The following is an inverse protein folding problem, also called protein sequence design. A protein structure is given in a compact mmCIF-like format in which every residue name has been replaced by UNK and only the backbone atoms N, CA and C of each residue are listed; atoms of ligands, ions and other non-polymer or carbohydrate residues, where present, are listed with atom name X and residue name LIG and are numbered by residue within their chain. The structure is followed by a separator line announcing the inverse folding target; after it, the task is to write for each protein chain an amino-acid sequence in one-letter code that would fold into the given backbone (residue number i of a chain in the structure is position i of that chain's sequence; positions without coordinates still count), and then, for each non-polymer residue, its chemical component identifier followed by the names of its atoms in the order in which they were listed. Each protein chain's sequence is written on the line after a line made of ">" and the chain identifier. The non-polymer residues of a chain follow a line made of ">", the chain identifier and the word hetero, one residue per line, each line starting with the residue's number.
data_IF_947286182097
#
_entry.id   IF_947286182097
#
_cell.length_a   1.000
_cell.length_b   1.000
_cell.length_c   1.000
_cell.angle_alpha   90.00
_cell.angle_beta   90.00
_cell.angle_gamma   90.00
#
_symmetry.space_group_name_H-M   'P 1'
#
loop_
_entity.id
_entity.type
_entity.pdbx_description
1 polymer ?
#
# COMPACT_ATOMS: atom_id res chain seq x y z
N UNK A 1 -42.67 72.62 -27.27
CA UNK A 1 -42.47 71.86 -28.24
C UNK A 1 -42.83 70.79 -28.11
N UNK A 2 -44.19 70.42 -28.81
CA UNK A 2 -44.15 69.56 -29.96
C UNK A 2 -44.34 68.16 -29.77
N UNK A 3 -44.36 67.05 -29.52
CA UNK A 3 -45.52 66.42 -30.30
C UNK A 3 -45.99 64.98 -29.13
N UNK A 4 -47.13 65.14 -29.52
CA UNK A 4 -48.24 63.81 -29.48
C UNK A 4 -47.92 62.90 -30.32
N UNK A 5 -48.26 61.22 -30.30
CA UNK A 5 -49.49 60.87 -30.95
C UNK A 5 -49.61 59.19 -30.12
N UNK A 6 -50.70 59.13 -29.49
CA UNK A 6 -51.73 57.98 -29.21
C UNK A 6 -52.01 56.78 -30.48
N UNK A 7 -52.28 55.47 -30.11
CA UNK A 7 -53.22 54.59 -30.61
C UNK A 7 -53.31 53.80 -29.59
N UNK A 8 -54.91 53.47 -29.02
CA UNK A 8 -54.93 52.45 -28.37
C UNK A 8 -55.68 51.96 -29.64
N UNK A 9 -56.21 50.15 -29.32
CA UNK A 9 -57.04 49.45 -29.11
C UNK A 9 -57.21 47.69 -29.53
N UNK A 10 -57.42 46.85 -29.00
CA UNK A 10 -58.90 46.69 -28.91
C UNK A 10 -58.70 45.55 -28.74
N UNK A 11 -59.58 44.75 -27.57
CA UNK A 11 -60.09 42.88 -27.86
C UNK A 11 -60.15 42.33 -28.57
N UNK A 12 -60.12 41.37 -28.83
CA UNK A 12 -61.38 39.89 -28.82
C UNK A 12 -61.36 38.68 -28.50
N UNK A 13 -62.51 38.63 -27.70
CA UNK A 13 -62.97 37.34 -26.83
C UNK A 13 -63.48 36.59 -27.58
N UNK A 14 -63.40 34.83 -27.69
CA UNK A 14 -64.18 34.44 -28.15
C UNK A 14 -64.15 33.21 -27.83
N UNK A 15 -65.44 32.74 -27.15
CA UNK A 15 -65.95 31.51 -26.19
C UNK A 15 -66.51 30.75 -27.15
N UNK A 16 -66.36 29.19 -27.38
CA UNK A 16 -67.15 28.55 -27.86
C UNK A 16 -67.56 27.59 -26.64
N UNK A 17 -68.84 27.01 -26.47
CA UNK A 17 -69.45 26.07 -26.09
C UNK A 17 -69.98 25.37 -27.07
N UNK A 18 -69.88 23.74 -27.27
CA UNK A 18 -70.68 22.76 -27.70
C UNK A 18 -70.60 21.56 -26.57
N UNK A 19 -71.76 21.03 -26.83
CA UNK A 19 -72.04 19.93 -25.92
C UNK A 19 -72.18 18.37 -27.07
N UNK A 20 -72.80 17.45 -26.15
CA UNK A 20 -73.24 16.23 -27.21
C UNK A 20 -71.73 14.90 -27.03
N UNK A 21 -71.78 13.57 -26.46
CA UNK A 21 -73.18 13.01 -26.19
C UNK A 21 -72.75 11.73 -26.06
N UNK A 22 -73.16 11.01 -24.66
CA UNK A 22 -72.90 9.77 -23.96
C UNK A 22 -72.99 8.37 -25.29
N UNK A 23 -72.31 7.92 -25.64
CA UNK A 23 -72.81 6.41 -25.82
C UNK A 23 -71.57 5.81 -24.86
N UNK A 24 -72.48 4.99 -23.52
CA UNK A 24 -71.79 3.91 -23.00
C UNK A 24 -71.07 2.17 -23.23
N UNK A 25 -69.84 2.79 -23.67
CA UNK A 25 -69.55 1.20 -24.25
C UNK A 25 -68.92 0.27 -23.23
N UNK A 26 -69.54 -1.08 -23.37
CA UNK A 26 -69.46 -1.71 -21.86
C UNK A 26 -68.12 -2.48 -22.45
N UNK A 27 -67.11 -2.59 -21.22
CA UNK A 27 -65.77 -3.29 -21.21
C UNK A 27 -65.64 -4.75 -21.42
N UNK A 28 -64.53 -4.97 -22.13
CA UNK A 28 -64.84 -6.30 -22.89
C UNK A 28 -64.57 -7.43 -22.00
N UNK A 29 -64.73 -8.38 -21.98
CA UNK A 29 -64.57 -9.70 -20.59
C UNK A 29 -62.91 -9.72 -20.41
N UNK A 30 -62.92 -9.95 -19.37
CA UNK A 30 -61.42 -10.38 -18.89
C UNK A 30 -60.51 -11.26 -19.75
N UNK A 31 -59.70 -11.72 -19.79
CA UNK A 31 -58.80 -12.92 -20.73
C UNK A 31 -59.14 -13.58 -19.51
N UNK A 32 -58.84 -15.36 -20.34
CA UNK A 32 -58.31 -16.42 -18.85
C UNK A 32 -57.91 -16.15 -18.60
N UNK A 33 -57.76 -16.83 -16.89
CA UNK A 33 -56.92 -17.00 -15.82
C UNK A 33 -55.24 -17.64 -16.52
N UNK A 34 -53.79 -16.90 -16.77
CA UNK A 34 -53.30 -17.79 -17.23
C UNK A 34 -52.70 -18.73 -16.29
N UNK A 35 -51.96 -20.04 -16.97
CA UNK A 35 -51.87 -20.89 -16.14
C UNK A 35 -50.40 -21.11 -14.94
N UNK A 36 -51.16 -21.35 -14.14
CA UNK A 36 -50.53 -21.45 -12.90
C UNK A 36 -48.86 -21.47 -13.54
N UNK A 37 -47.90 -20.77 -12.79
CA UNK A 37 -46.30 -20.94 -13.00
C UNK A 37 -46.29 -22.64 -12.61
N UNK A 38 -45.65 -23.04 -13.20
CA UNK A 38 -44.48 -24.12 -12.72
C UNK A 38 -43.47 -23.68 -11.88
N UNK A 39 -43.34 -23.64 -10.88
CA UNK A 39 -42.42 -23.82 -9.55
C UNK A 39 -41.05 -24.50 -10.38
N UNK A 40 -40.66 -23.66 -11.80
CA UNK A 40 -38.80 -23.72 -11.34
C UNK A 40 -38.22 -23.92 -10.12
N UNK A 41 -38.07 -24.78 -10.05
CA UNK A 41 -36.80 -24.58 -8.67
C UNK A 41 -35.92 -24.00 -8.90
N UNK A 42 -35.35 -22.74 -7.91
CA UNK A 42 -33.89 -22.02 -8.76
C UNK A 42 -32.74 -23.19 -8.92
N UNK A 43 -31.78 -22.74 -10.12
CA UNK A 43 -30.68 -23.41 -10.08
C UNK A 43 -29.60 -23.37 -8.57
N UNK A 44 -29.42 -24.48 -8.18
CA UNK A 44 -28.54 -24.53 -6.60
C UNK A 44 -27.43 -22.98 -7.05
N UNK A 45 -27.69 -22.55 -5.84
CA UNK A 45 -26.52 -21.56 -6.21
C UNK A 45 -24.98 -22.01 -6.27
N UNK A 46 -24.22 -21.02 -7.39
CA UNK A 46 -22.94 -22.10 -7.91
C UNK A 46 -22.09 -22.39 -6.04
N UNK A 47 -22.08 -23.57 -5.77
CA UNK A 47 -21.28 -23.85 -4.87
C UNK A 47 -20.25 -22.94 -4.78
N UNK A 48 -19.89 -22.07 -3.77
CA UNK A 48 -18.89 -21.21 -3.58
C UNK A 48 -17.65 -22.04 -3.58
N UNK A 49 -16.64 -22.50 -4.83
CA UNK A 49 -15.20 -22.54 -5.27
C UNK A 49 -14.97 -22.42 -3.11
N UNK A 50 -14.97 -23.10 -2.39
CA UNK A 50 -14.22 -22.95 -1.34
C UNK A 50 -12.79 -23.65 -1.54
N UNK A 51 -11.65 -22.70 -1.75
CA UNK A 51 -10.39 -22.85 -1.90
C UNK A 51 -9.46 -23.35 -0.74
N UNK A 52 -9.39 -24.37 -0.50
CA UNK A 52 -9.32 -25.45 1.20
C UNK A 52 -8.35 -24.27 1.75
N UNK A 53 -8.48 -23.82 2.87
CA UNK A 53 -7.82 -23.78 4.07
C UNK A 53 -5.89 -24.18 3.34
N UNK A 54 -5.15 -24.04 2.99
CA UNK A 54 -3.76 -23.88 2.68
C UNK A 54 -3.24 -23.61 4.35
N UNK A 55 -3.84 -24.45 5.16
CA UNK A 55 -2.82 -24.98 6.57
C UNK A 55 -1.23 -24.70 6.16
N UNK A 56 -0.94 -23.93 6.99
CA UNK A 56 0.55 -23.50 7.27
C UNK A 56 1.15 -24.21 7.19
N UNK A 57 1.37 -25.63 6.98
CA UNK A 57 2.01 -26.86 7.23
C UNK A 57 3.70 -26.70 6.74
N UNK A 58 4.67 -27.10 7.23
CA UNK A 58 5.95 -26.89 6.85
C UNK A 58 6.10 -27.22 5.53
N UNK A 59 6.59 -26.56 4.26
CA UNK A 59 6.87 -26.69 2.92
C UNK A 59 7.74 -28.19 3.10
N UNK A 60 7.01 -28.91 1.98
CA UNK A 60 7.35 -30.20 1.48
C UNK A 60 8.39 -29.69 0.67
N UNK A 61 9.57 -30.25 0.24
CA UNK A 61 10.64 -29.89 -0.27
C UNK A 61 9.97 -30.23 -1.93
N UNK A 62 10.51 -28.69 -2.56
CA UNK A 62 10.17 -28.69 -3.75
C UNK A 62 8.76 -28.24 -4.03
N UNK A 63 7.81 -27.65 -3.03
CA UNK A 63 6.41 -26.89 -3.44
C UNK A 63 6.57 -25.54 -3.22
N UNK A 64 5.93 -24.59 -3.88
CA UNK A 64 5.90 -23.46 -3.56
C UNK A 64 5.05 -23.03 -2.20
N UNK A 65 5.55 -22.08 -1.76
CA UNK A 65 4.51 -21.37 -0.34
C UNK A 65 3.68 -20.20 -1.13
N UNK A 66 2.76 -20.33 -0.43
CA UNK A 66 1.98 -19.35 -0.76
C UNK A 66 1.96 -17.95 0.91
N UNK A 67 2.38 -17.25 0.21
CA UNK A 67 2.89 -16.01 1.45
C UNK A 67 1.53 -15.12 1.42
N UNK A 68 0.67 -15.34 2.57
CA UNK A 68 -0.75 -14.19 2.63
C UNK A 68 -0.40 -12.61 3.10
N UNK A 69 -1.00 -11.56 2.36
CA UNK A 69 -0.58 -10.66 2.44
C UNK A 69 -2.30 -9.94 2.62
N UNK A 70 -2.17 -9.07 3.63
CA UNK A 70 -3.31 -7.97 3.62
C UNK A 70 -3.05 -6.83 2.85
N UNK A 71 -3.93 -6.16 2.47
CA UNK A 71 -3.72 -4.91 1.75
C UNK A 71 -5.09 -3.63 2.37
N UNK A 72 -4.48 -2.03 1.98
CA UNK A 72 -5.65 -1.10 1.78
C UNK A 72 -5.05 -0.78 0.30
N UNK A 73 -5.96 0.08 -0.12
CA UNK A 73 -5.56 0.77 -1.52
C UNK A 73 -6.69 2.31 -1.68
N UNK A 74 -6.56 3.53 -1.96
CA UNK A 74 -7.29 4.27 -2.49
C UNK A 74 -6.91 4.10 -4.08
N UNK A 75 -6.63 3.04 -4.41
CA UNK A 75 -6.71 3.44 -6.28
C UNK A 75 -8.29 2.68 -7.05
N UNK A 76 -8.48 3.07 -7.85
CA UNK A 76 -10.09 2.36 -8.29
C UNK A 76 -10.04 1.13 -8.90
N UNK A 77 -10.62 0.15 -8.97
CA UNK A 77 -10.51 -0.79 -9.05
C UNK A 77 -10.69 -1.77 -10.28
N UNK A 78 -9.67 -2.33 -10.57
CA UNK A 78 -10.01 -2.72 -12.49
C UNK A 78 -10.80 -4.63 -11.85
N UNK A 79 -12.17 -4.62 -12.30
CA UNK A 79 -13.13 -5.31 -12.68
C UNK A 79 -13.40 -6.19 -13.75
N UNK A 80 -12.97 -7.43 -13.41
CA UNK A 80 -13.39 -8.59 -14.62
C UNK A 80 -14.47 -9.33 -14.37
N UNK A 81 -15.75 -9.91 -15.42
CA UNK A 81 -16.86 -10.56 -14.71
C UNK A 81 -17.21 -10.20 -13.43
N UNK A 82 -17.37 -8.93 -12.83
CA UNK A 82 -18.00 -8.53 -11.92
C UNK A 82 -17.19 -8.73 -10.27
N UNK A 83 -15.61 -8.97 -10.64
CA UNK A 83 -15.06 -9.50 -9.71
C UNK A 83 -13.34 -8.50 -9.82
N UNK A 84 -12.97 -8.17 -8.35
CA UNK A 84 -11.86 -7.13 -9.00
C UNK A 84 -10.76 -8.27 -9.25
N UNK A 85 -9.96 -7.59 -10.65
CA UNK A 85 -8.45 -8.77 -10.58
C UNK A 85 -7.60 -7.87 -10.66
N UNK A 86 -7.43 -6.64 -10.17
CA UNK A 86 -6.17 -5.54 -10.09
C UNK A 86 -6.59 -3.89 -9.85
N UNK A 87 -5.53 -3.42 -9.38
CA UNK A 87 -6.12 -1.72 -9.28
C UNK A 87 -5.61 -0.87 -9.91
N UNK A 88 -5.89 0.13 -10.45
CA UNK A 88 -5.37 1.00 -11.39
C UNK A 88 -4.41 2.20 -10.87
N UNK A 89 -3.77 3.24 -12.10
CA UNK A 89 -3.00 4.34 -11.57
C UNK A 89 -3.82 5.59 -10.72
N UNK A 90 -5.01 5.10 -11.16
CA UNK A 90 -6.05 6.51 -10.63
C UNK A 90 -6.61 5.95 -9.45
N UNK A 91 -6.37 8.03 -9.03
CA UNK A 91 -7.08 7.87 -7.38
C UNK A 91 -8.67 7.50 -7.33
N UNK A 92 -8.99 6.70 -6.34
CA UNK A 92 -10.73 6.14 -5.71
C UNK A 92 -10.73 7.76 -4.98
N UNK A 93 -11.03 8.62 -5.46
CA UNK A 93 -11.87 9.95 -4.29
C UNK A 93 -12.61 9.59 -3.57
N UNK A 94 -13.67 8.53 -3.38
CA UNK A 94 -14.43 8.02 -2.85
C UNK A 94 -14.17 6.88 -1.62
N UNK A 95 -13.75 5.90 -2.40
CA UNK A 95 -13.25 4.70 -0.87
C UNK A 95 -12.06 4.71 -0.90
N UNK A 96 -11.56 4.06 0.40
CA UNK A 96 -10.57 2.87 0.37
C UNK A 96 -11.29 1.59 0.53
N UNK A 97 -10.18 0.45 -0.75
CA UNK A 97 -10.36 -0.90 -0.96
C UNK A 97 -9.48 -1.55 -0.05
N UNK A 98 -10.14 -2.62 1.08
CA UNK A 98 -9.33 -3.31 1.72
C UNK A 98 -9.79 -4.77 1.45
N UNK A 99 -8.47 -5.83 1.20
CA UNK A 99 -8.56 -7.11 1.24
C UNK A 99 -7.43 -7.52 1.71
N UNK A 100 -7.40 -9.34 0.52
CA UNK A 100 -6.32 -10.16 1.21
C UNK A 100 -5.69 -10.62 0.21
N UNK A 101 -4.77 -11.08 -0.45
CA UNK A 101 -4.04 -11.80 -1.69
C UNK A 101 -3.12 -12.45 -1.26
N UNK A 102 -2.84 -13.86 -2.02
CA UNK A 102 -1.27 -14.88 -2.06
C UNK A 102 -0.19 -14.31 -2.63
N UNK A 103 0.99 -14.46 -2.83
CA UNK A 103 2.20 -14.36 -3.19
C UNK A 103 2.65 -15.78 -3.27
N UNK A 104 2.77 -16.45 -4.97
CA UNK A 104 3.54 -17.52 -4.56
C UNK A 104 4.89 -17.22 -4.28
N UNK A 105 5.61 -17.63 -3.56
CA UNK A 105 7.13 -17.95 -3.25
C UNK A 105 7.48 -18.98 -3.90
N UNK A 106 8.02 -19.46 -4.71
CA UNK A 106 9.18 -20.55 -5.28
C UNK A 106 10.16 -21.08 -4.36
N UNK A 107 10.10 -22.48 -4.06
CA UNK A 107 11.16 -23.19 -3.35
C UNK A 107 12.37 -22.55 -3.52
N UNK A 108 13.06 -22.26 -4.99
CA UNK A 108 14.07 -21.88 -4.95
C UNK A 108 14.47 -20.46 -4.94
N UNK A 109 14.10 -19.51 -4.29
CA UNK A 109 13.51 -17.93 -4.32
C UNK A 109 14.84 -17.55 -3.79
N UNK A 110 14.94 -18.14 -2.11
CA UNK A 110 16.31 -17.43 -1.31
C UNK A 110 17.20 -17.77 -2.39
N UNK A 111 17.50 -18.71 -2.73
CA UNK A 111 18.41 -19.54 -3.70
C UNK A 111 19.01 -18.35 -5.40
N UNK A 112 17.99 -18.45 -5.73
CA UNK A 112 17.60 -17.47 -7.17
C UNK A 112 18.47 -16.00 -6.44
N UNK A 113 17.78 -15.82 -5.53
CA UNK A 113 17.96 -14.44 -4.79
C UNK A 113 19.57 -14.29 -4.03
N UNK A 114 20.00 -15.52 -3.87
CA UNK A 114 21.69 -15.23 -3.74
C UNK A 114 22.48 -15.17 -4.82
N UNK A 115 22.00 -16.01 -5.75
CA UNK A 115 22.96 -16.26 -7.22
C UNK A 115 22.62 -15.21 -7.94
N UNK A 116 21.92 -14.01 -7.37
CA UNK A 116 21.93 -12.76 -8.77
C UNK A 116 22.95 -11.72 -8.24
N UNK A 117 23.37 -11.64 -9.74
CA UNK A 117 24.35 -10.21 -9.11
C UNK A 117 23.66 -8.37 -9.60
N UNK A 118 24.10 -7.85 -8.49
CA UNK A 118 23.58 -6.01 -8.61
C UNK A 118 22.75 -5.52 -9.76
N UNK A 119 23.63 -5.51 -11.10
CA UNK A 119 23.14 -4.93 -12.55
C UNK A 119 21.75 -6.13 -12.95
N UNK A 120 22.01 -7.13 -12.65
CA UNK A 120 20.78 -7.79 -13.29
C UNK A 120 19.15 -7.57 -12.18
N UNK A 121 19.30 -7.01 -11.08
CA UNK A 121 18.29 -6.44 -10.25
C UNK A 121 18.13 -4.97 -10.34
N UNK A 122 18.77 -4.32 -10.70
CA UNK A 122 18.56 -2.56 -10.55
C UNK A 122 17.94 -2.71 -11.89
N UNK A 123 18.24 -3.06 -12.74
CA UNK A 123 17.58 -2.79 -14.37
C UNK A 123 16.34 -3.93 -15.07
N UNK A 124 16.14 -4.76 -14.07
CA UNK A 124 15.47 -5.59 -14.36
C UNK A 124 13.75 -5.51 -13.55
N UNK A 125 12.98 -4.58 -14.51
CA UNK A 125 12.00 -4.19 -14.21
C UNK A 125 10.87 -5.44 -15.04
N UNK A 126 10.78 -6.54 -14.95
CA UNK A 126 9.65 -7.38 -15.00
C UNK A 126 9.42 -8.74 -14.78
N UNK A 127 10.84 -9.53 -14.43
CA UNK A 127 10.43 -11.10 -14.94
C UNK A 127 10.85 -12.17 -13.81
N UNK A 128 11.30 -11.70 -12.56
CA UNK A 128 11.02 -12.81 -11.70
C UNK A 128 9.76 -12.33 -10.09
N UNK A 129 8.55 -11.82 -10.88
CA UNK A 129 7.70 -11.00 -9.97
C UNK A 129 6.98 -12.26 -9.66
N UNK A 130 6.97 -11.96 -8.07
CA UNK A 130 6.15 -13.05 -7.80
C UNK A 130 4.42 -13.59 -8.17
N UNK A 131 4.16 -14.57 -8.22
CA UNK A 131 2.69 -14.48 -8.98
C UNK A 131 1.54 -14.33 -7.95
N UNK A 132 0.90 -13.84 -7.73
CA UNK A 132 -0.18 -13.29 -7.37
C UNK A 132 -1.76 -13.82 -7.98
N UNK A 133 -2.16 -14.27 -6.71
CA UNK A 133 -3.58 -14.61 -6.51
C UNK A 133 -4.44 -13.58 -6.83
N UNK A 134 -6.02 -13.49 -7.62
CA UNK A 134 -6.24 -12.34 -7.68
C UNK A 134 -6.64 -11.78 -6.35
N UNK A 135 -6.96 -10.59 -5.84
CA UNK A 135 -7.54 -9.50 -5.18
C UNK A 135 -8.66 -10.45 -4.31
N UNK A 136 -9.20 -10.26 -2.97
CA UNK A 136 -10.22 -10.49 -2.30
C UNK A 136 -10.63 -9.75 -1.42
N UNK A 137 -11.48 -9.24 -1.79
CA UNK A 137 -11.79 -7.62 -1.88
C UNK A 137 -13.14 -8.37 0.30
N UNK A 138 -12.66 -7.24 0.85
CA UNK A 138 -13.32 -7.69 2.00
C UNK A 138 -13.54 -6.15 2.31
N UNK A 139 -14.45 -5.76 3.69
CA UNK A 139 -14.55 -4.60 4.33
C UNK A 139 -13.61 -4.29 5.58
N UNK A 140 -13.53 -3.20 6.03
CA UNK A 140 -12.38 -2.68 6.86
C UNK A 140 -12.81 -3.48 8.11
N UNK A 141 -13.67 -3.94 8.64
CA UNK A 141 -13.74 -4.09 9.75
C UNK A 141 -13.57 -5.75 9.47
N UNK A 142 -14.07 -6.57 8.46
CA UNK A 142 -13.23 -7.73 7.91
C UNK A 142 -11.81 -8.25 8.02
N UNK A 143 -11.14 -7.17 7.55
CA UNK A 143 -9.87 -6.93 7.53
C UNK A 143 -9.10 -7.00 8.75
N UNK A 144 -9.60 -6.29 9.71
CA UNK A 144 -8.84 -6.22 10.71
C UNK A 144 -9.43 -7.53 11.22
N UNK A 145 -10.65 -8.17 11.61
CA UNK A 145 -10.54 -9.22 12.36
C UNK A 145 -9.81 -10.46 11.47
N UNK A 146 -9.63 -10.35 10.37
CA UNK A 146 -9.03 -11.52 9.72
C UNK A 146 -7.47 -11.49 10.59
N UNK A 147 -7.16 -10.00 10.09
CA UNK A 147 -5.46 -9.97 10.24
C UNK A 147 -5.20 -10.57 12.34
N UNK A 148 -6.33 -9.56 13.53
CA UNK A 148 -6.29 -9.75 14.43
C UNK A 148 -6.45 -11.92 14.39
N UNK A 149 -7.05 -12.35 14.00
CA UNK A 149 -7.16 -13.85 14.21
C UNK A 149 -5.35 -14.70 14.00
N UNK A 150 -5.21 -13.97 12.40
CA UNK A 150 -3.72 -14.32 12.15
C UNK A 150 -2.87 -14.10 13.55
N UNK A 151 -2.78 -12.95 13.48
CA UNK A 151 -1.86 -12.26 15.00
C UNK A 151 -1.81 -13.21 15.90
N UNK A 152 -3.41 -12.87 16.36
CA UNK A 152 -3.61 -13.98 17.74
C UNK A 152 -2.87 -15.99 17.86
N UNK A 153 -2.84 -16.16 16.19
CA UNK A 153 -2.70 -17.88 16.14
C UNK A 153 -1.10 -17.75 16.32
N UNK A 154 -0.69 -16.76 17.06
CA UNK A 154 1.20 -16.96 17.18
C UNK A 154 1.37 -17.07 18.09
N UNK A 155 2.76 -17.38 18.33
CA UNK A 155 3.10 -17.35 19.75
C UNK A 155 2.88 -16.00 20.53
N UNK A 156 2.90 -15.46 21.71
CA UNK A 156 2.74 -14.26 22.05
C UNK A 156 4.26 -13.37 21.91
N UNK A 157 5.39 -13.91 21.63
CA UNK A 157 6.23 -13.09 21.55
C UNK A 157 6.49 -13.00 19.92
N UNK A 158 5.58 -13.38 18.80
CA UNK A 158 6.02 -13.20 17.65
C UNK A 158 4.92 -12.70 17.21
N UNK A 159 3.60 -12.85 17.67
CA UNK A 159 2.46 -11.58 17.53
C UNK A 159 3.16 -10.22 16.57
N UNK A 160 3.52 -10.15 15.78
CA UNK A 160 4.67 -9.01 15.14
C UNK A 160 3.36 -8.64 13.69
N UNK A 161 3.09 -7.33 13.53
CA UNK A 161 2.52 -6.89 12.40
C UNK A 161 3.57 -6.43 11.33
N UNK A 162 3.65 -6.34 10.15
CA UNK A 162 4.67 -5.52 9.22
C UNK A 162 3.64 -4.62 8.61
N UNK A 163 3.97 -3.52 8.49
CA UNK A 163 3.03 -2.45 7.27
C UNK A 163 3.99 -2.01 5.96
N UNK A 164 3.81 -2.12 4.88
CA UNK A 164 4.74 -1.80 4.18
C UNK A 164 4.13 -0.93 3.37
N UNK A 165 5.24 0.63 3.02
CA UNK A 165 4.62 1.62 2.08
C UNK A 165 5.47 2.07 0.55
N UNK A 166 5.07 1.61 -0.52
CA UNK A 166 5.77 1.51 -2.11
C UNK A 166 6.41 3.34 -2.05
N UNK A 167 6.98 2.91 -2.59
CA UNK A 167 7.37 4.60 -3.43
C UNK A 167 7.13 5.10 -4.75
N UNK A 168 7.43 6.03 -5.83
CA UNK A 168 6.82 6.42 -6.66
C UNK A 168 7.25 5.98 -7.98
N UNK A 169 6.30 5.60 -9.03
CA UNK A 169 6.74 4.92 -10.22
C UNK A 169 6.53 3.43 -9.69
N UNK A 170 5.52 2.72 -8.53
CA UNK A 170 5.03 1.66 -8.72
C UNK A 170 3.07 1.08 -8.75
N UNK A 171 2.95 -0.18 -9.84
CA UNK A 171 1.79 -0.51 -9.37
C UNK A 171 1.44 -1.18 -8.48
N UNK A 172 0.05 -1.59 -8.37
CA UNK A 172 -0.73 -2.57 -7.43
C UNK A 172 -0.06 -3.72 -7.14
N UNK A 173 0.22 -4.33 -8.02
CA UNK A 173 0.90 -5.59 -8.12
C UNK A 173 2.32 -5.74 -7.34
N UNK A 174 3.36 -4.55 -8.08
CA UNK A 174 4.54 -4.30 -8.05
C UNK A 174 5.06 -4.28 -6.26
N UNK A 175 3.90 -3.16 -5.80
CA UNK A 175 3.66 -2.81 -4.36
C UNK A 175 3.28 -4.31 -3.86
N UNK A 176 2.23 -5.24 -4.15
CA UNK A 176 2.00 -6.35 -3.06
C UNK A 176 3.62 -7.26 -3.44
N UNK A 177 4.13 -7.79 -4.42
CA UNK A 177 5.03 -8.21 -4.80
C UNK A 177 5.93 -8.23 -3.97
N UNK A 178 6.42 -6.75 -3.62
CA UNK A 178 7.59 -6.24 -2.77
C UNK A 178 6.98 -6.24 -1.56
N UNK A 179 5.89 -6.28 -0.95
CA UNK A 179 5.30 -6.61 0.10
C UNK A 179 5.55 -8.17 0.93
N UNK A 180 5.52 -8.88 -0.06
CA UNK A 180 5.34 -10.31 0.20
C UNK A 180 6.91 -10.59 0.48
N UNK A 181 7.90 -10.40 -0.76
CA UNK A 181 9.41 -10.43 -0.81
C UNK A 181 10.04 -10.01 0.91
N UNK A 182 9.67 -8.97 1.60
CA UNK A 182 9.80 -8.40 2.39
C UNK A 182 9.42 -8.96 3.69
N UNK A 183 8.56 -8.99 3.69
CA UNK A 183 7.73 -9.65 5.07
C UNK A 183 8.50 -11.64 4.87
N UNK A 184 8.00 -12.34 4.13
CA UNK A 184 8.98 -13.65 4.01
C UNK A 184 9.92 -13.52 4.14
N UNK A 185 10.87 -12.66 3.88
CA UNK A 185 12.50 -12.71 4.14
C UNK A 185 12.89 -12.58 5.46
N UNK A 186 11.97 -11.57 6.12
CA UNK A 186 11.49 -10.73 7.62
C UNK A 186 11.19 -11.79 8.81
N UNK A 187 10.76 -12.93 7.83
CA UNK A 187 9.91 -13.73 8.48
C UNK A 187 8.89 -13.40 10.05
N UNK A 188 7.68 -12.57 8.90
CA UNK A 188 6.89 -11.68 9.94
C UNK A 188 5.30 -11.57 9.14
N UNK A 189 4.59 -13.15 9.37
CA UNK A 189 3.96 -14.21 8.89
C UNK A 189 2.46 -12.92 8.82
N UNK A 190 2.25 -11.84 9.17
CA UNK A 190 1.43 -11.12 8.88
C UNK A 190 2.26 -9.63 8.64
N UNK A 191 1.69 -9.59 7.36
CA UNK A 191 2.54 -8.89 6.13
C UNK A 191 0.89 -8.11 5.88
N UNK A 192 1.11 -6.60 6.10
CA UNK A 192 -0.12 -5.31 5.01
C UNK A 192 0.54 -4.78 4.46
N UNK A 193 0.17 -4.28 3.39
CA UNK A 193 0.44 -3.09 3.10
C UNK A 193 -0.69 -2.01 2.29
N UNK A 194 0.23 -0.82 1.97
CA UNK A 194 -1.32 -0.06 1.64
C UNK A 194 -0.60 0.46 -0.27
N UNK A 195 -1.56 0.82 -0.68
CA UNK A 195 -0.94 1.09 -2.23
C UNK A 195 -1.81 2.57 -2.71
N UNK A 196 -1.04 3.19 -2.41
CA UNK A 196 -1.03 4.61 -3.22
C UNK A 196 -1.23 4.68 -4.95
N UNK A 197 -2.12 5.86 -5.12
CA UNK A 197 -2.22 5.59 -7.32
C UNK A 197 -0.91 5.77 -7.02
N UNK A 198 -0.01 5.59 -7.43
CA UNK A 198 1.58 6.03 -8.24
C UNK A 198 1.32 5.59 -9.05
N UNK A 199 1.72 6.44 -10.32
CA UNK A 199 1.70 6.31 -11.97
C UNK A 199 2.80 5.11 -11.94
N UNK A 200 3.07 4.31 -13.04
CA UNK A 200 4.13 3.48 -13.28
C UNK A 200 5.23 3.91 -14.53
N UNK A 201 5.23 5.28 -14.55
CA UNK A 201 6.56 5.87 -15.50
C UNK A 201 7.40 7.16 -14.74
N UNK A 202 8.04 7.55 -15.17
CA UNK A 202 8.87 8.27 -14.71
C UNK A 202 8.95 9.99 -14.78
N UNK A 203 8.28 10.06 -15.99
CA UNK A 203 7.64 11.36 -16.21
C UNK A 203 6.51 12.17 -15.23
N UNK A 204 6.34 11.12 -14.39
CA UNK A 204 4.92 11.78 -13.26
C UNK A 204 5.12 11.33 -12.15
N UNK A 205 6.44 12.10 -11.81
CA UNK A 205 6.80 12.80 -10.24
C UNK A 205 6.23 13.51 -9.64
N UNK A 206 5.62 14.54 -10.58
CA UNK A 206 4.56 15.55 -9.43
C UNK A 206 3.29 15.28 -9.00
N UNK A 207 3.07 14.18 -10.44
CA UNK A 207 1.57 13.97 -10.55
C UNK A 207 1.77 12.51 -8.94
N UNK A 208 2.68 11.68 -8.77
CA UNK A 208 2.69 10.85 -7.88
C UNK A 208 3.07 11.54 -6.56
N UNK A 209 3.96 12.50 -6.68
CA UNK A 209 3.59 13.64 -5.44
C UNK A 209 2.71 14.18 -4.68
N UNK A 210 1.36 14.43 -5.48
CA UNK A 210 -0.06 15.00 -5.61
C UNK A 210 -0.86 13.87 -4.93
N UNK A 211 -0.50 12.63 -5.68
CA UNK A 211 -1.37 11.29 -5.18
C UNK A 211 -0.84 10.81 -4.00
N UNK A 212 0.49 10.93 -3.48
CA UNK A 212 0.68 10.87 -2.12
C UNK A 212 0.21 11.45 -1.04
N UNK A 213 0.45 13.02 -1.23
CA UNK A 213 -0.52 13.99 -0.42
C UNK A 213 -1.60 13.69 -0.09
N UNK A 214 -2.51 13.17 -1.46
CA UNK A 214 -3.90 13.19 -1.57
C UNK A 214 -4.42 11.73 -1.00
N UNK A 215 -3.17 10.91 -0.81
CA UNK A 215 -3.50 9.36 -0.04
C UNK A 215 -2.98 9.59 2.01
N UNK A 216 -2.58 10.82 2.28
CA UNK A 216 -2.55 10.85 3.73
C UNK A 216 -3.66 9.93 4.64
N UNK A 217 -4.63 10.37 4.44
CA UNK A 217 -5.83 9.92 4.91
C UNK A 217 -5.76 8.67 4.90
N UNK A 218 -5.87 8.37 3.94
CA UNK A 218 -6.62 6.78 3.52
C UNK A 218 -5.26 5.94 4.62
N UNK A 219 -3.90 6.56 4.35
CA UNK A 219 -2.64 6.01 4.75
C UNK A 219 -2.82 6.04 6.25
N UNK A 220 -2.90 6.99 6.98
CA UNK A 220 -3.61 7.70 8.72
C UNK A 220 -4.19 6.61 8.70
N UNK A 221 -5.98 6.29 8.38
CA UNK A 221 -6.71 5.17 8.59
C UNK A 221 -6.24 3.58 8.95
N UNK A 222 -5.53 3.33 7.66
CA UNK A 222 -5.17 1.91 7.49
C UNK A 222 -4.12 1.63 8.54
N UNK A 223 -3.38 2.13 8.99
CA UNK A 223 -2.04 2.43 9.78
C UNK A 223 -2.92 2.65 11.57
N UNK A 224 -3.52 3.26 11.59
CA UNK A 224 -4.35 3.24 12.91
C UNK A 224 -5.29 1.98 12.78
N UNK A 225 -5.89 1.36 11.56
CA UNK A 225 -6.48 0.14 11.85
C UNK A 225 -5.99 -0.91 12.12
N UNK A 226 -4.79 -1.18 11.71
CA UNK A 226 -4.20 -2.51 11.69
C UNK A 226 -3.72 -2.10 12.98
N UNK A 227 -2.93 -1.31 14.18
CA UNK A 227 -1.98 -0.63 14.71
C UNK A 227 -3.06 -1.21 16.40
N UNK A 228 -4.32 -0.66 15.73
CA UNK A 228 -5.58 -0.82 17.43
C UNK A 228 -5.74 -1.67 17.53
N UNK A 229 -6.22 -2.84 15.95
CA UNK A 229 -7.50 -3.38 16.03
C UNK A 229 -6.60 -5.18 15.48
N UNK A 230 -5.15 -5.14 15.17
CA UNK A 230 -4.59 -6.19 15.35
C UNK A 230 -3.81 -7.59 16.59
N UNK A 231 -4.10 -6.31 17.56
CA UNK A 231 -3.36 -6.96 18.98
C UNK A 231 -2.25 -7.43 18.64
N UNK A 232 -1.66 -7.06 17.89
CA UNK A 232 -0.36 -7.15 17.71
C UNK A 232 0.89 -6.56 19.19
N UNK A 233 1.87 -7.91 19.34
CA UNK A 233 2.75 -6.47 20.73
C UNK A 233 3.16 -5.80 19.70
N UNK A 234 4.01 -6.16 18.63
CA UNK A 234 4.62 -4.67 17.73
C UNK A 234 3.91 -4.99 16.36
N UNK A 235 3.63 -3.31 16.02
CA UNK A 235 3.31 -3.25 14.55
C UNK A 235 4.35 -2.66 14.06
N UNK A 236 4.87 -2.86 12.96
CA UNK A 236 6.56 -2.49 12.45
C UNK A 236 6.16 -1.61 11.02
N UNK A 237 6.56 -0.52 10.97
CA UNK A 237 6.69 0.28 9.40
C UNK A 237 7.89 0.48 8.92
N UNK A 238 7.63 -0.36 7.19
CA UNK A 238 8.76 0.15 6.70
C UNK A 238 8.43 1.03 5.71
N UNK A 239 8.71 1.77 5.05
CA UNK A 239 8.04 3.28 4.29
C UNK A 239 9.57 3.19 2.89
N UNK A 240 9.02 3.14 1.59
CA UNK A 240 10.49 3.53 0.91
C UNK A 240 10.58 4.14 -0.52
N UNK A 241 11.00 4.91 -0.19
CA UNK A 241 11.33 6.69 -1.00
C UNK A 241 10.61 7.38 -0.58
N UNK A 242 9.18 7.32 -1.75
CA UNK A 242 8.19 8.91 -1.87
C UNK A 242 7.22 8.28 -0.59
N UNK A 243 7.24 7.05 -0.57
CA UNK A 243 5.95 6.39 0.78
C UNK A 243 6.48 6.85 1.89
N UNK A 244 8.14 7.42 2.02
CA UNK A 244 8.13 8.20 3.30
C UNK A 244 7.92 9.53 3.46
N UNK A 245 7.60 10.04 1.96
CA UNK A 245 6.97 11.43 2.03
C UNK A 245 5.35 11.55 2.40
N UNK A 246 4.95 10.17 2.34
CA UNK A 246 3.67 9.74 2.30
C UNK A 246 3.25 9.84 3.91
N UNK A 247 4.31 8.94 4.42
CA UNK A 247 3.83 8.40 6.18
C UNK A 247 4.21 9.95 6.74
N UNK A 248 5.16 10.64 6.40
CA UNK A 248 5.35 11.46 7.11
C UNK A 248 4.39 12.47 7.18
N UNK A 249 3.69 12.60 5.90
CA UNK A 249 2.03 13.78 6.40
C UNK A 249 1.39 12.59 6.45
N UNK A 250 0.99 11.48 6.57
CA UNK A 250 -0.07 10.41 6.95
C UNK A 250 0.18 10.56 9.32
N UNK A 251 1.59 10.85 9.35
CA UNK A 251 1.75 10.84 10.72
C UNK A 251 1.22 12.55 11.21
N UNK A 252 1.01 13.44 10.40
CA UNK A 252 0.17 14.80 10.92
C UNK A 252 -0.97 15.10 10.82
N UNK A 253 -1.72 13.93 10.37
CA UNK A 253 -2.84 14.00 10.25
C UNK A 253 -3.65 13.81 11.70
N UNK A 254 -4.82 14.47 11.94
CA UNK A 254 -5.18 14.96 13.40
C UNK A 254 -5.55 13.48 14.17
N UNK A 255 -6.21 12.58 13.51
CA UNK A 255 -6.31 11.10 13.59
C UNK A 255 -5.44 10.63 14.71
N UNK A 256 -3.98 10.39 13.49
CA UNK A 256 -2.68 10.45 13.80
C UNK A 256 -2.34 10.64 15.15
N UNK A 257 -1.98 12.24 15.35
CA UNK A 257 -1.82 13.03 16.17
C UNK A 257 -2.58 12.51 17.25
N UNK A 258 -3.90 12.32 17.45
CA UNK A 258 -4.92 11.91 18.67
C UNK A 258 -4.11 10.39 19.01
N UNK A 259 -4.35 10.12 18.72
CA UNK A 259 -3.94 8.29 18.55
C UNK A 259 -2.31 8.71 19.21
N UNK A 260 -1.10 8.79 18.87
CA UNK A 260 0.36 9.38 19.34
C UNK A 260 -0.37 9.66 20.69
N UNK A 261 -0.71 11.02 21.06
CA UNK A 261 -1.09 11.27 22.21
C UNK A 261 -1.32 10.34 23.18
N UNK A 262 -2.51 9.50 22.64
CA UNK A 262 -3.32 8.11 23.83
C UNK A 262 -2.63 6.88 23.80
N UNK A 263 -0.89 7.08 23.25
CA UNK A 263 0.29 6.07 23.33
C UNK A 263 0.13 5.23 22.25
N UNK A 264 -0.27 5.65 21.52
CA UNK A 264 0.35 4.75 20.18
C UNK A 264 1.39 4.63 20.07
N UNK A 265 2.16 3.31 19.89
CA UNK A 265 3.15 3.02 19.77
C UNK A 265 3.77 1.69 18.28
N UNK A 266 5.38 2.14 17.95
CA UNK A 266 5.23 0.81 17.00
C UNK A 266 6.52 -0.07 17.40
N UNK A 267 6.87 -0.49 17.20
CA UNK A 267 8.02 -1.69 17.33
C UNK A 267 9.28 -0.80 16.49
N UNK A 268 9.15 -1.29 15.05
CA UNK A 268 10.52 -0.76 14.28
C UNK A 268 9.87 -0.24 13.24
N UNK A 269 10.44 1.56 12.95
CA UNK A 269 10.10 1.97 12.14
C UNK A 269 11.44 2.40 11.15
N UNK A 270 11.21 1.79 9.60
CA UNK A 270 12.65 1.58 9.00
C UNK A 270 11.67 2.87 7.29
N UNK A 271 13.14 3.80 7.29
CA UNK A 271 12.65 4.77 6.42
C UNK A 271 13.90 4.27 5.74
N UNK A 272 13.88 3.79 4.14
CA UNK A 272 14.63 3.14 3.30
C UNK A 272 14.32 4.02 2.17
N UNK A 273 15.64 4.66 2.20
CA UNK A 273 15.80 5.78 0.72
C UNK A 273 14.77 6.62 0.15
N UNK A 274 15.04 7.89 2.14
CA UNK A 274 13.48 8.65 1.70
C UNK A 274 13.56 9.32 0.78
N UNK A 275 12.68 9.67 0.21
CA UNK A 275 12.30 11.04 -0.64
C UNK A 275 11.82 12.10 -0.58
N UNK A 276 12.12 12.70 0.72
CA UNK A 276 12.04 13.49 1.33
C UNK A 276 13.03 14.50 1.44
N UNK A 277 12.87 15.99 0.88
CA UNK A 277 14.02 17.20 1.41
C UNK A 277 14.48 17.53 2.50
N UNK A 278 15.79 17.21 3.05
CA UNK A 278 15.85 16.67 4.38
C UNK A 278 16.17 17.89 4.88
N UNK A 279 15.85 19.07 4.47
CA UNK A 279 15.16 19.93 5.60
C UNK A 279 13.89 19.52 6.71
N UNK A 280 13.16 19.31 5.48
CA UNK A 280 11.97 18.36 6.25
C UNK A 280 11.61 17.38 6.74
N UNK A 281 12.62 16.35 6.43
CA UNK A 281 12.89 15.16 7.14
C UNK A 281 13.72 15.39 8.51
N UNK A 282 14.80 16.37 8.71
CA UNK A 282 15.35 16.48 9.84
C UNK A 282 14.36 17.37 11.04
N UNK A 283 13.31 18.34 10.35
CA UNK A 283 12.35 18.72 11.40
C UNK A 283 11.47 17.75 11.68
N UNK A 284 10.92 16.89 10.69
CA UNK A 284 9.64 16.04 10.94
C UNK A 284 9.95 14.59 11.41
N UNK A 285 10.85 14.40 11.38
CA UNK A 285 11.16 12.82 11.19
C UNK A 285 11.69 12.20 12.95
N UNK A 286 12.33 13.39 13.71
CA UNK A 286 12.01 13.37 15.10
C UNK A 286 10.99 12.59 16.01
N UNK A 287 10.01 12.79 15.31
CA UNK A 287 8.14 12.32 16.05
C UNK A 287 8.57 10.87 16.19
N UNK A 288 9.50 10.03 14.87
CA UNK A 288 9.36 8.48 15.40
C UNK A 288 9.97 8.26 16.25
N UNK A 289 11.00 8.51 16.68
CA UNK A 289 11.89 8.33 17.56
C UNK A 289 11.05 8.52 19.24
N UNK A 290 9.75 9.45 19.59
CA UNK A 290 8.83 8.96 20.16
C UNK A 290 7.55 8.48 20.31
N UNK A 291 7.43 7.31 18.85
CA UNK A 291 6.62 6.52 18.64
C UNK A 291 7.24 5.25 18.49
N UNK A 292 8.33 5.31 18.49
CA UNK A 292 8.79 3.55 18.23
C UNK A 292 9.75 3.10 19.39
N UNK A 293 10.02 1.59 19.33
CA UNK A 293 11.02 1.27 19.85
C UNK A 293 12.27 1.85 19.26
N UNK A 294 12.34 1.90 18.03
CA UNK A 294 13.65 2.24 17.49
C UNK A 294 13.26 2.84 15.98
N UNK A 295 13.93 3.54 15.42
CA UNK A 295 13.75 3.97 13.77
C UNK A 295 15.26 4.24 13.09
N UNK A 296 15.21 3.22 11.77
CA UNK A 296 16.48 3.44 11.34
C UNK A 296 16.42 3.57 10.19
N UNK A 297 17.27 4.66 9.43
CA UNK A 297 16.94 5.44 8.05
C UNK A 297 18.77 4.87 7.24
N UNK A 298 17.85 4.33 6.22
CA UNK A 298 18.89 3.58 5.57
C UNK A 298 18.76 4.67 4.22
N UNK A 299 20.51 4.97 4.25
CA UNK A 299 20.71 5.73 2.61
C UNK A 299 21.31 5.25 1.88
N UNK A 300 21.85 5.42 0.56
CA UNK A 300 22.80 5.35 -0.57
C UNK A 300 23.19 6.46 -1.20
N UNK A 301 24.18 5.83 -2.06
CA UNK A 301 24.69 7.05 -3.31
C UNK A 301 24.22 6.61 -4.86
N UNK A 302 23.86 5.38 -4.41
CA UNK A 302 24.03 4.91 -6.23
C UNK A 302 22.49 4.40 -6.45
N UNK A 303 21.30 5.36 -5.77
CA UNK A 303 19.89 4.86 -5.56
C UNK A 303 18.86 5.56 -6.97
N UNK A 304 19.49 4.94 -8.14
CA UNK A 304 19.11 5.10 -9.71
C UNK A 304 17.76 6.28 -9.53
N UNK A 305 16.65 5.88 -8.76
CA UNK A 305 15.18 6.21 -8.33
C UNK A 305 15.33 7.85 -7.41
N UNK A 306 16.56 8.27 -6.54
CA UNK A 306 16.81 9.30 -5.89
C UNK A 306 17.49 10.28 -7.01
N UNK A 307 18.34 9.78 -7.40
CA UNK A 307 19.01 10.77 -8.97
C UNK A 307 17.97 10.80 -9.64
N UNK A 308 16.86 10.43 -9.90
CA UNK A 308 15.55 10.80 -11.00
C UNK A 308 14.86 11.85 -10.03
N UNK A 309 15.08 12.06 -8.35
CA UNK A 309 14.64 12.81 -8.09
C UNK A 309 14.94 14.51 -7.84
N UNK A 310 16.37 13.74 -7.59
CA UNK A 310 17.18 15.13 -7.86
C UNK A 310 16.88 15.79 -9.43
N UNK A 311 16.70 14.93 -10.33
CA UNK A 311 16.63 15.72 -11.82
C UNK A 311 15.68 16.60 -11.88
N UNK A 312 14.57 15.79 -11.18
CA UNK A 312 13.38 16.32 -11.27
C UNK A 312 13.06 17.56 -10.13
N UNK A 313 13.73 17.61 -8.99
CA UNK A 313 13.61 19.01 -7.97
C UNK A 313 15.35 19.39 -7.96
N UNK A 314 15.85 20.51 -8.91
CA UNK A 314 17.17 20.56 -8.81
C UNK A 314 17.23 21.76 -7.81
N UNK A 315 18.21 21.50 -7.05
CA UNK A 315 18.38 22.24 -5.69
C UNK A 315 17.73 21.89 -4.51
N UNK A 316 18.04 20.89 -3.82
CA UNK A 316 17.22 19.87 -2.76
C UNK A 316 18.34 18.67 -2.48
N UNK A 317 18.86 18.37 -1.18
CA UNK A 317 18.75 17.45 -1.00
C UNK A 317 17.97 15.93 -0.55
N UNK A 318 18.38 15.48 -0.74
CA UNK A 318 17.22 14.31 -0.43
C UNK A 318 17.98 13.38 0.78
N UNK A 319 16.53 13.18 2.15
CA UNK A 319 17.11 12.34 3.02
C UNK A 319 18.06 11.09 2.85
N UNK A 320 17.16 10.16 1.84
CA UNK A 320 17.78 9.22 1.29
C UNK A 320 19.16 9.17 1.07
N UNK A 321 19.68 10.27 0.02
CA UNK A 321 20.67 10.33 -0.88
C UNK A 321 22.19 10.97 0.17
N UNK A 322 23.51 10.23 -0.08
CA UNK A 322 24.34 10.80 -0.06
C UNK A 322 25.33 11.17 -1.47
N UNK A 323 26.05 12.11 -0.75
CA UNK A 323 26.33 12.84 0.27
C UNK A 323 25.67 14.48 0.13
N UNK A 324 25.58 14.59 1.00
CA UNK A 324 25.77 14.34 3.03
C UNK A 324 24.97 13.08 3.07
N UNK A 325 25.12 12.56 3.88
CA UNK A 325 24.92 11.54 4.59
C UNK A 325 23.96 12.39 5.97
N UNK A 326 22.62 12.22 5.60
CA UNK A 326 21.69 12.50 6.88
C UNK A 326 21.32 12.27 8.32
N UNK A 327 21.73 13.06 9.57
CA UNK A 327 22.16 12.44 10.79
C UNK A 327 20.92 13.09 11.36
N UNK A 328 20.25 12.10 12.54
CA UNK A 328 18.82 12.42 13.19
C UNK A 328 19.38 12.10 14.62
N UNK A 329 19.35 12.83 15.36
CA UNK A 329 19.28 12.33 16.88
C UNK A 329 18.26 11.13 17.12
N UNK A 330 18.86 10.43 17.80
CA UNK A 330 18.25 8.92 18.11
C UNK A 330 17.73 8.03 16.95
N UNK A 331 17.91 8.72 15.46
CA UNK A 331 17.56 7.44 14.47
C UNK A 331 19.58 7.12 13.97
N UNK A 332 18.78 5.94 13.99
CA UNK A 332 20.22 4.78 13.38
C UNK A 332 20.40 5.02 11.94
N UNK A 333 21.09 6.16 11.43
CA UNK A 333 21.64 6.06 9.68
C UNK A 333 22.59 5.33 9.52
N UNK A 334 21.85 4.13 8.36
CA UNK A 334 22.77 3.17 8.25
C UNK A 334 23.25 2.91 6.43
N UNK A 335 24.42 3.52 6.33
CA UNK A 335 24.58 3.71 4.73
C UNK A 335 24.71 2.49 4.56
N UNK A 336 24.05 2.40 3.15
CA UNK A 336 24.25 1.04 2.41
C UNK A 336 25.03 1.30 0.84
N UNK A 337 25.40 2.17 0.51
CA UNK A 337 26.34 2.18 -0.67
C UNK A 337 27.50 1.63 -0.69
N UNK A 338 28.32 1.09 0.18
CA UNK A 338 29.28 0.34 0.01
C UNK A 338 29.46 -1.23 -0.30
N UNK A 339 27.78 -1.85 -0.10
CA UNK A 339 27.19 -3.12 -0.15
C UNK A 339 27.86 -3.84 -1.51
N UNK A 340 28.86 -3.14 -2.70
CA UNK A 340 30.13 -3.36 -3.46
C UNK A 340 30.93 -4.62 -2.80
N UNK A 341 31.06 -5.66 -2.55
CA UNK A 341 31.60 -7.10 -1.67
C UNK A 341 32.25 -7.44 -2.92
N UNK A 342 33.35 -6.91 -3.40
CA UNK A 342 34.67 -7.16 -4.02
C UNK A 342 35.77 -7.00 -3.25
N UNK A 343 35.75 -7.80 -2.45
CA UNK A 343 37.10 -8.71 -1.49
C UNK A 343 37.03 -9.95 -1.05
N UNK A 344 37.84 -10.59 -1.14
CA UNK A 344 38.12 -12.07 -0.68
C UNK A 344 36.97 -12.91 -0.20
N UNK A 345 36.87 -14.64 -0.99
CA UNK A 345 36.83 -15.61 -0.54
C UNK A 345 35.25 -15.89 0.10
N UNK A 346 34.44 -16.41 -1.20
CA UNK A 346 33.71 -17.51 -0.55
C UNK A 346 32.28 -17.04 0.18
N UNK A 347 31.78 -15.77 -0.28
CA UNK A 347 29.67 -15.57 -0.58
C UNK A 347 29.40 -14.56 -0.83
N UNK A 348 28.74 -14.28 -2.29
CA UNK A 348 28.42 -13.21 -2.46
C UNK A 348 27.51 -12.79 -2.09
N UNK A 349 27.22 -12.24 -0.58
CA UNK A 349 25.76 -11.72 -0.49
C UNK A 349 25.69 -10.24 -0.79
N UNK A 350 23.97 -10.24 -1.53
CA UNK A 350 23.87 -9.13 -2.22
C UNK A 350 23.31 -8.36 -1.37
N UNK A 351 23.91 -6.84 -1.58
CA UNK A 351 23.32 -5.41 -1.21
C UNK A 351 21.75 -5.56 -0.46
N UNK A 352 20.90 -6.13 -1.17
CA UNK A 352 19.51 -6.35 -0.94
C UNK A 352 19.03 -6.94 0.09
N UNK A 353 19.90 -8.52 -0.13
CA UNK A 353 19.88 -9.63 1.46
C UNK A 353 20.80 -8.67 2.25
N UNK A 354 22.15 -8.75 2.36
CA UNK A 354 22.45 -7.59 3.60
C UNK A 354 21.44 -6.81 3.83
N UNK A 355 20.65 -5.82 3.26
CA UNK A 355 20.07 -4.68 3.98
C UNK A 355 18.53 -5.74 4.49
N UNK A 356 18.09 -6.69 3.90
CA UNK A 356 17.14 -7.21 4.64
C UNK A 356 17.66 -8.21 6.11
N UNK A 357 18.52 -9.05 5.86
CA UNK A 357 19.16 -9.50 6.96
C UNK A 357 19.26 -8.58 8.11
N UNK A 358 20.32 -7.25 8.32
CA UNK A 358 20.09 -6.27 8.64
C UNK A 358 18.74 -5.59 9.60
N UNK A 359 17.63 -6.06 8.66
CA UNK A 359 16.30 -5.49 9.06
C UNK A 359 15.66 -6.72 9.75
N UNK A 360 15.92 -7.98 9.61
CA UNK A 360 15.25 -9.12 10.41
C UNK A 360 15.59 -9.10 11.33
N UNK A 361 17.55 -8.70 11.83
CA UNK A 361 17.67 -8.52 13.29
C UNK A 361 16.90 -7.55 14.07
N UNK A 362 16.98 -6.47 13.60
CA UNK A 362 15.96 -5.43 13.62
C UNK A 362 14.87 -5.19 14.11
N UNK A 363 14.09 -6.28 13.18
CA UNK A 363 12.66 -6.42 14.03
C UNK A 363 12.66 -7.57 14.56
N UNK A 364 13.11 -8.27 14.29
CA UNK A 364 13.00 -9.57 15.46
C UNK A 364 13.34 -9.42 17.00
N UNK A 365 14.81 -8.66 16.86
CA UNK A 365 15.61 -8.50 18.10
C UNK A 365 15.67 -7.38 18.39
N UNK A 366 15.09 -6.77 18.13
CA UNK A 366 15.42 -4.85 18.51
C UNK A 366 17.03 -4.41 18.70
N UNK A 367 17.84 -4.96 17.84
CA UNK A 367 19.27 -5.08 18.02
C UNK A 367 19.79 -3.52 17.49
N UNK A 368 20.65 -2.91 18.58
CA UNK A 368 21.27 -1.65 18.36
C UNK A 368 22.42 -1.94 17.07
N UNK A 369 22.48 -1.10 16.55
CA UNK A 369 23.71 -1.17 15.36
C UNK A 369 25.28 -1.84 15.80
N UNK A 370 25.59 -1.75 16.90
CA UNK A 370 26.55 -2.30 17.15
C UNK A 370 26.42 -4.27 17.40
N UNK A 371 25.55 -4.40 17.55
CA UNK A 371 25.31 -6.04 17.42
C UNK A 371 24.13 -6.53 16.33
N UNK A 372 24.41 -5.85 15.04
CA UNK A 372 24.11 -6.01 14.01
C UNK A 372 25.61 -6.70 12.89
N UNK A 373 25.60 -7.89 12.56
CA UNK A 373 26.28 -7.92 11.96
C UNK A 373 26.48 -7.41 10.42
N UNK A 374 28.06 -6.85 10.08
CA UNK A 374 28.32 -6.00 9.01
C UNK A 374 27.99 -4.97 9.09
N UNK A 375 27.62 -4.59 10.10
CA UNK A 375 27.51 -3.19 10.66
C UNK A 375 28.21 -2.12 11.35
N UNK A 376 29.06 -1.63 10.97
CA UNK A 376 30.62 -1.05 11.13
C UNK A 376 30.44 0.79 11.61
N UNK A 377 30.62 1.51 12.26
CA UNK A 377 30.80 2.82 12.75
C UNK A 377 31.23 3.44 11.78
N UNK A 378 30.70 4.47 11.33
CA UNK A 378 31.44 5.86 10.56
C UNK A 378 30.99 6.97 10.85
N UNK A 379 32.12 7.82 12.12
CA UNK A 379 32.16 8.54 12.63
C UNK A 379 30.26 8.79 13.22
N UNK A 380 29.40 9.52 12.93
CA UNK A 380 28.24 9.58 12.90
C UNK A 380 27.05 8.94 12.50
N UNK A 381 27.49 7.90 11.88
CA UNK A 381 26.29 7.03 11.19
C UNK A 381 27.29 5.17 11.27
N UNK A 382 26.12 4.43 10.58
CA UNK A 382 26.85 3.20 10.98
C UNK A 382 26.61 3.25 8.83
N UNK A 383 27.69 1.74 8.58
CA UNK A 383 28.39 1.60 7.16
C UNK A 383 27.79 -0.30 7.14
N UNK A 384 27.02 -0.60 6.37
CA UNK A 384 26.33 -1.95 5.90
C UNK A 384 27.69 -1.88 4.82
N UNK A 385 28.49 -3.55 5.48
CA UNK A 385 29.36 -3.82 4.48
C UNK A 385 29.15 -5.05 3.52
#
# INVERSE_FOLDING_TARGET
>A
MKHAFALRKCCVVVVFAIAGCTTIVAPPPPPPPAPSPVEMQPPPPPVPVTVPPVEAGPATAGSPYFYKLWYATNRVPVTAQGQVVDYSAKWDNKAVHYGSLYAEIPADYLEKQASMGFFARLFRTSEAKLRLTKPNSVSAETLAAEIRKEVMSQGPDERHVLIYLHGFNTTYKEAAQRAASIGYQLKIPTTAFFSWPSQGGLFKYLIDKDMANLSEDSIADFILQVAEQSHATKVHLIAHSMGNYALLGAMYRPKMQQAIRNGLRFGQIILAAPDVDTSRFKKDAGMFTSIADRVSLYVSDGDQALRWSKKIAPGQDRAGLRPPVVIVKNIDTIDVSTTNLTALGHAFVSAEVAVLNDMHSLVMHNEAPQKRAFVIQKADYWELK
#
